data_IF_304024328788
#
_entry.id   IF_304024328788
#
_cell.length_a   1.000
_cell.length_b   1.000
_cell.length_c   1.000
_cell.angle_alpha   90.00
_cell.angle_beta   90.00
_cell.angle_gamma   90.00
#
_symmetry.space_group_name_H-M   'P 1'
#
loop_
_entity.id
_entity.type
_entity.pdbx_description
1 polymer ?
#
# COMPACT_ATOMS: atom_id res chain seq x y z
N UNK A 1 26.99 -37.41 -47.01
CA UNK A 1 26.55 -38.44 -45.97
C UNK A 1 27.69 -37.88 -45.02
N UNK A 2 27.00 -37.57 -43.45
CA UNK A 2 28.01 -36.75 -42.43
C UNK A 2 28.39 -35.54 -42.69
N UNK A 3 28.69 -34.17 -42.45
CA UNK A 3 27.85 -33.37 -40.91
C UNK A 3 29.02 -33.36 -40.11
N UNK A 4 29.10 -32.38 -39.75
CA UNK A 4 29.87 -31.49 -38.44
C UNK A 4 30.49 -32.18 -37.97
N UNK A 5 31.59 -31.65 -36.55
CA UNK A 5 31.98 -30.23 -36.30
C UNK A 5 32.13 -30.28 -35.01
N UNK A 6 32.76 -29.18 -34.61
CA UNK A 6 33.05 -28.25 -33.22
C UNK A 6 33.55 -29.22 -31.97
N UNK A 7 35.09 -28.40 -31.93
CA UNK A 7 35.77 -27.74 -30.71
C UNK A 7 35.48 -28.60 -29.50
N UNK A 8 36.79 -28.52 -28.92
CA UNK A 8 36.42 -29.32 -27.35
C UNK A 8 37.92 -28.83 -27.24
N UNK A 9 38.13 -27.96 -26.03
CA UNK A 9 38.80 -27.77 -24.87
C UNK A 9 39.44 -26.17 -24.24
N UNK A 10 38.52 -25.44 -23.42
CA UNK A 10 38.75 -25.40 -21.95
C UNK A 10 40.05 -24.68 -21.31
N UNK A 11 39.66 -23.40 -20.56
CA UNK A 11 40.19 -23.21 -19.47
C UNK A 11 41.19 -21.99 -19.57
N UNK A 12 41.28 -20.30 -19.34
CA UNK A 12 41.48 -20.14 -18.07
C UNK A 12 40.96 -18.52 -17.55
N UNK A 13 40.05 -18.74 -16.13
CA UNK A 13 40.38 -17.72 -15.45
C UNK A 13 40.86 -16.55 -15.89
N UNK A 14 40.54 -14.77 -15.58
CA UNK A 14 39.65 -14.58 -14.17
C UNK A 14 39.45 -12.97 -14.51
N UNK A 15 38.44 -12.61 -14.31
CA UNK A 15 38.45 -11.16 -13.26
C UNK A 15 37.40 -10.91 -13.04
N UNK A 16 36.81 -11.12 -12.16
CA UNK A 16 35.95 -10.63 -11.24
C UNK A 16 35.58 -9.06 -11.58
N UNK A 17 34.60 -8.50 -11.69
CA UNK A 17 33.77 -7.25 -11.66
C UNK A 17 32.51 -6.59 -11.40
N UNK A 18 32.41 -6.01 -10.40
CA UNK A 18 30.91 -5.74 -10.09
C UNK A 18 30.38 -4.72 -11.10
N UNK A 19 29.17 -5.38 -11.71
CA UNK A 19 28.29 -4.44 -12.04
C UNK A 19 27.23 -4.14 -11.94
N UNK A 20 26.97 -2.94 -10.94
CA UNK A 20 26.09 -2.08 -10.61
C UNK A 20 24.54 -2.14 -10.59
N UNK A 21 23.87 -2.39 -9.96
CA UNK A 21 22.35 -1.64 -10.02
C UNK A 21 22.17 -0.42 -10.84
N UNK A 22 20.83 -1.50 -11.35
CA UNK A 22 19.88 -0.79 -12.55
C UNK A 22 19.46 0.63 -11.59
N UNK A 23 19.64 1.61 -12.55
CA UNK A 23 19.21 2.78 -12.48
C UNK A 23 17.44 3.10 -12.71
N UNK A 24 16.64 2.65 -12.02
CA UNK A 24 15.54 3.11 -12.40
C UNK A 24 15.40 4.54 -12.58
N UNK A 25 15.01 5.21 -13.88
CA UNK A 25 14.74 6.30 -14.02
C UNK A 25 14.15 7.49 -12.83
N UNK A 26 14.32 8.55 -12.85
CA UNK A 26 13.70 9.37 -11.66
C UNK A 26 13.24 10.71 -12.49
N UNK A 27 11.64 10.32 -12.37
CA UNK A 27 10.85 11.03 -12.62
C UNK A 27 10.72 12.63 -12.24
N UNK A 28 10.94 13.72 -12.90
CA UNK A 28 11.21 15.10 -12.66
C UNK A 28 10.49 15.82 -11.10
N UNK A 29 11.20 16.55 -10.71
CA UNK A 29 10.04 17.43 -9.91
C UNK A 29 10.34 18.75 -10.25
N UNK A 30 8.92 18.77 -10.07
CA UNK A 30 8.44 20.70 -10.26
C UNK A 30 8.64 20.71 -8.63
N UNK A 31 9.28 21.02 -7.80
CA UNK A 31 9.60 21.87 -6.92
C UNK A 31 8.30 23.37 -6.27
N UNK A 32 7.49 22.72 -5.49
CA UNK A 32 6.94 23.94 -4.33
C UNK A 32 6.57 23.07 -2.91
N UNK A 33 7.61 23.58 -2.56
CA UNK A 33 6.78 24.08 -1.22
C UNK A 33 6.13 22.24 -0.65
N UNK A 34 6.06 21.30 -0.27
CA UNK A 34 5.56 20.65 0.45
C UNK A 34 6.19 18.88 0.28
N UNK A 35 6.04 18.02 1.30
CA UNK A 35 6.95 16.42 1.19
C UNK A 35 5.98 16.08 0.35
N UNK A 36 6.95 16.13 -1.00
CA UNK A 36 6.66 14.51 -1.63
C UNK A 36 6.77 13.70 -1.09
N UNK A 37 5.39 12.99 -0.73
CA UNK A 37 5.46 11.76 -0.54
C UNK A 37 5.54 10.90 -1.82
N UNK A 38 6.62 9.96 -1.22
CA UNK A 38 6.78 9.23 -2.33
C UNK A 38 6.15 8.39 -2.63
N UNK A 39 4.96 7.88 -3.75
CA UNK A 39 3.90 7.18 -4.30
C UNK A 39 4.42 5.55 -4.49
N UNK A 40 3.90 4.14 -4.07
CA UNK A 40 4.66 3.07 -4.55
C UNK A 40 3.39 2.75 -5.36
N UNK A 41 4.07 1.97 -6.76
CA UNK A 41 2.61 1.91 -7.51
C UNK A 41 3.10 -0.09 -7.89
N UNK A 42 1.73 -0.81 -7.86
CA UNK A 42 2.07 -2.27 -7.91
C UNK A 42 0.85 -2.89 -8.93
N UNK A 43 1.31 -4.30 -8.92
CA UNK A 43 -0.01 -4.77 -9.24
C UNK A 43 -0.15 -6.19 -8.24
N UNK A 44 -1.69 -6.59 -7.84
CA UNK A 44 -1.91 -7.65 -7.01
C UNK A 44 -3.26 -7.83 -7.61
N UNK A 45 -3.61 -9.25 -7.57
CA UNK A 45 -4.87 -10.01 -7.66
C UNK A 45 -5.75 -9.24 -9.25
N UNK A 46 -5.20 -8.70 -10.12
CA UNK A 46 -5.31 -8.19 -11.33
C UNK A 46 -5.66 -6.61 -10.74
N UNK A 47 -5.08 -6.02 -9.85
CA UNK A 47 -5.85 -4.71 -10.18
C UNK A 47 -4.48 -4.03 -10.03
N UNK A 48 -4.06 -2.99 -10.96
CA UNK A 48 -3.41 -1.76 -10.32
C UNK A 48 -3.51 -1.39 -9.04
N UNK A 49 -2.59 -1.06 -8.24
CA UNK A 49 -2.28 -0.25 -6.93
C UNK A 49 -1.47 0.51 -6.78
N UNK A 50 -1.98 2.11 -6.41
CA UNK A 50 -1.10 3.17 -5.77
C UNK A 50 -0.90 3.19 -4.47
N UNK A 51 -0.16 3.10 -3.64
CA UNK A 51 0.18 2.97 -2.06
C UNK A 51 1.21 4.35 -1.60
N UNK A 52 0.80 5.32 -0.56
CA UNK A 52 1.33 5.86 -0.10
C UNK A 52 2.71 4.89 1.03
N UNK A 53 2.40 4.10 0.92
CA UNK A 53 3.63 2.81 1.92
C UNK A 53 3.84 1.88 1.22
N UNK A 54 5.14 1.16 1.47
CA UNK A 54 5.60 0.19 0.60
C UNK A 54 5.05 -1.04 1.00
N UNK A 55 4.88 -1.60 0.20
CA UNK A 55 4.04 -3.39 0.62
C UNK A 55 5.19 -4.45 -0.16
N UNK A 56 5.75 -4.60 0.22
CA UNK A 56 6.29 -6.18 -0.23
C UNK A 56 6.13 -7.23 -0.49
N UNK A 57 4.86 -7.76 0.05
CA UNK A 57 4.09 -8.43 -0.28
C UNK A 57 3.30 -8.28 -2.01
N UNK A 58 3.09 -7.20 -2.34
CA UNK A 58 3.21 -6.94 -4.19
C UNK A 58 4.03 -6.66 -5.03
N UNK A 59 3.84 -7.48 -5.81
CA UNK A 59 4.41 -6.94 -7.73
C UNK A 59 4.59 -5.69 -7.85
N UNK A 60 5.79 -4.99 -7.70
CA UNK A 60 6.04 -3.77 -7.99
C UNK A 60 5.71 -3.34 -9.78
N UNK A 61 4.55 -2.49 -10.19
CA UNK A 61 4.75 -2.68 -11.30
C UNK A 61 3.81 -1.22 -11.62
N UNK A 62 4.67 -0.11 -13.16
CA UNK A 62 4.03 0.41 -13.63
C UNK A 62 2.80 0.36 -14.39
N UNK A 63 1.57 0.97 -14.01
CA UNK A 63 0.56 0.26 -14.26
C UNK A 63 -0.83 1.84 -13.76
N UNK A 64 -1.89 1.13 -14.91
CA UNK A 64 -3.10 2.28 -14.61
C UNK A 64 -3.74 2.09 -12.86
N UNK A 65 -4.01 2.90 -12.40
CA UNK A 65 -4.77 2.75 -11.08
C UNK A 65 -5.93 2.34 -10.87
N UNK A 66 -6.19 1.18 -9.89
CA UNK A 66 -7.14 0.39 -9.98
C UNK A 66 -7.64 1.00 -8.63
N UNK A 67 -7.01 0.66 -7.43
CA UNK A 67 -7.03 1.03 -6.22
C UNK A 67 -5.63 2.25 -5.32
N UNK A 68 -6.28 2.91 -4.67
CA UNK A 68 -5.86 3.69 -4.17
C UNK A 68 -5.73 3.45 -2.25
N UNK A 69 -3.66 3.48 -2.15
CA UNK A 69 -4.14 3.41 -0.90
C UNK A 69 -3.52 4.63 -0.15
N UNK A 70 -4.23 5.31 0.72
CA UNK A 70 -3.68 6.36 1.47
C UNK A 70 -3.57 6.07 3.24
N UNK A 71 -2.69 6.73 3.45
CA UNK A 71 -2.05 7.09 5.37
C UNK A 71 -2.23 8.39 5.43
N UNK A 72 -3.12 7.90 6.65
CA UNK A 72 -3.46 9.83 7.42
C UNK A 72 -2.39 9.92 8.67
N UNK A 73 -1.82 11.32 8.26
CA UNK A 73 -0.53 11.45 9.43
C UNK A 73 -1.54 11.93 10.77
N UNK A 74 -0.71 10.85 11.25
CA UNK A 74 -1.68 11.31 13.15
C UNK A 74 -1.00 12.90 13.33
N UNK A 75 -0.48 13.58 12.72
CA UNK A 75 0.33 15.29 12.84
C UNK A 75 -1.08 15.58 13.81
N UNK A 76 -0.89 15.92 15.51
CA UNK A 76 -1.54 16.26 16.63
C UNK A 76 -1.28 17.91 16.11
N UNK A 77 -1.02 18.66 15.00
CA UNK A 77 -1.61 20.11 15.08
C UNK A 77 -2.99 20.79 15.16
N UNK A 78 -3.28 20.95 16.02
CA UNK A 78 -4.21 21.62 16.28
C UNK A 78 -4.23 23.14 15.91
N UNK A 79 -4.50 23.17 14.49
CA UNK A 79 -4.66 24.00 13.48
C UNK A 79 -5.58 24.07 12.45
N UNK A 80 -7.03 25.42 13.46
CA UNK A 80 -7.95 25.63 12.56
C UNK A 80 -6.94 26.50 11.78
N UNK A 81 -6.82 26.51 10.51
CA UNK A 81 -6.52 26.80 9.37
C UNK A 81 -7.46 27.23 8.55
N UNK A 82 -8.12 28.81 8.20
CA UNK A 82 -9.43 29.24 7.55
C UNK A 82 -8.57 28.50 6.24
N UNK A 83 -10.05 28.53 5.25
CA UNK A 83 -9.51 28.17 3.71
C UNK A 83 -8.71 27.22 3.06
N UNK A 84 -8.33 26.35 3.49
CA UNK A 84 -8.28 24.89 2.39
C UNK A 84 -8.75 23.48 2.89
N UNK A 85 -9.43 22.56 2.02
CA UNK A 85 -10.39 21.64 1.81
C UNK A 85 -9.18 20.84 1.85
N UNK A 86 -8.81 20.80 3.22
CA UNK A 86 -7.78 19.28 3.34
C UNK A 86 -9.18 18.57 4.18
N UNK A 87 -9.14 17.71 4.10
CA UNK A 87 -10.26 16.60 4.57
C UNK A 87 -10.17 16.71 6.16
N UNK A 88 -10.44 16.85 7.25
CA UNK A 88 -10.11 17.22 8.58
C UNK A 88 -9.48 15.53 9.02
N UNK A 89 -8.02 15.67 9.61
CA UNK A 89 -7.64 14.73 10.39
C UNK A 89 -8.76 14.28 11.41
N UNK A 90 -9.48 12.71 10.76
CA UNK A 90 -10.59 11.90 11.42
C UNK A 90 -9.43 10.93 12.40
N UNK A 91 -10.38 11.16 13.42
CA UNK A 91 -9.33 10.09 14.74
C UNK A 91 -9.91 8.72 14.62
N UNK A 92 -9.85 7.67 14.80
CA UNK A 92 -10.52 6.91 15.10
C UNK A 92 -11.97 6.60 16.14
N UNK A 93 -11.98 7.67 17.25
CA UNK A 93 -13.22 7.84 17.82
C UNK A 93 -14.13 8.00 17.00
N UNK A 94 -13.94 8.68 15.64
CA UNK A 94 -14.79 9.63 14.93
C UNK A 94 -15.94 8.06 14.53
N UNK A 95 -15.09 7.27 14.12
CA UNK A 95 -15.63 5.85 13.52
C UNK A 95 -16.18 4.98 14.19
N UNK A 96 -15.61 5.02 15.68
CA UNK A 96 -16.21 3.84 16.13
C UNK A 96 -16.41 4.51 17.59
N UNK A 97 -17.26 4.15 18.20
CA UNK A 97 -17.81 4.13 19.93
C UNK A 97 -16.96 3.74 20.53
N UNK A 98 -16.62 4.15 21.71
CA UNK A 98 -15.67 4.40 22.64
C UNK A 98 -15.71 2.71 23.41
N UNK A 99 -16.86 2.16 23.51
CA UNK A 99 -16.98 0.67 24.17
C UNK A 99 -16.17 -0.33 23.02
N UNK A 100 -16.23 -0.15 21.89
CA UNK A 100 -15.57 -1.09 21.08
C UNK A 100 -14.57 -1.01 20.98
N UNK A 101 -13.66 0.57 21.28
CA UNK A 101 -12.38 0.40 20.89
C UNK A 101 -11.65 -0.62 22.27
N UNK A 102 -12.26 -1.11 23.28
CA UNK A 102 -11.65 -2.03 24.20
C UNK A 102 -11.68 -3.64 23.49
N UNK A 103 -12.02 -3.84 22.55
CA UNK A 103 -12.41 -4.80 21.77
C UNK A 103 -10.89 -5.27 20.94
N UNK A 104 -10.59 -6.61 20.53
CA UNK A 104 -9.62 -6.66 20.14
C UNK A 104 -9.56 -6.40 18.42
N UNK A 105 -11.28 -6.37 17.76
CA UNK A 105 -11.15 -6.08 16.90
C UNK A 105 -12.73 -5.79 16.46
N UNK A 106 -13.13 -4.93 15.56
CA UNK A 106 -14.33 -4.34 15.15
C UNK A 106 -14.81 -4.48 13.88
N UNK A 107 -15.70 -4.89 13.13
CA UNK A 107 -15.57 -4.78 11.75
C UNK A 107 -17.35 -4.67 11.60
N UNK A 108 -17.14 -3.73 10.50
CA UNK A 108 -18.52 -2.99 9.81
C UNK A 108 -18.15 -3.50 8.18
N UNK A 109 -19.19 -4.21 7.54
CA UNK A 109 -19.33 -4.60 6.16
C UNK A 109 -20.73 -4.01 5.39
N UNK A 110 -19.90 -3.16 4.66
CA UNK A 110 -21.17 -3.50 3.34
C UNK A 110 -20.79 -3.15 1.75
N UNK A 111 -21.67 -3.71 0.83
CA UNK A 111 -20.90 -3.82 -0.61
C UNK A 111 -20.03 -2.45 -1.13
N UNK A 112 -20.54 -1.31 -0.25
CA UNK A 112 -19.64 0.09 -1.00
C UNK A 112 -18.93 0.81 0.19
N UNK A 113 -19.09 0.45 1.27
CA UNK A 113 -18.32 0.95 2.33
C UNK A 113 -17.63 -0.13 3.51
N UNK A 114 -16.62 -0.27 4.25
CA UNK A 114 -16.25 -1.42 5.23
C UNK A 114 -15.60 -0.10 6.28
N UNK A 115 -15.27 -0.70 7.17
CA UNK A 115 -14.76 -0.24 8.71
C UNK A 115 -14.46 -1.39 9.65
N UNK A 116 -13.18 -1.28 9.32
CA UNK A 116 -11.80 -2.35 10.28
C UNK A 116 -11.06 -1.97 11.38
N UNK A 117 -11.53 -2.46 12.19
CA UNK A 117 -10.94 -1.49 13.45
C UNK A 117 -10.32 -3.04 13.88
N UNK A 118 -9.10 -2.46 14.19
CA UNK A 118 -7.90 -3.23 14.56
C UNK A 118 -6.74 -2.67 15.93
N UNK A 119 -7.18 -3.21 17.39
CA UNK A 119 -6.39 -2.78 18.11
C UNK A 119 -5.27 -3.01 17.92
N UNK A 120 -4.20 -1.78 18.37
CA UNK A 120 -2.84 -1.52 18.55
C UNK A 120 -2.41 -1.73 16.83
N UNK A 121 -3.78 -1.32 15.77
CA UNK A 121 -2.84 -0.89 14.59
C UNK A 121 -3.35 0.26 13.91
N UNK A 122 -4.99 0.05 13.88
CA UNK A 122 -5.58 1.69 13.65
C UNK A 122 -6.61 0.50 13.08
N UNK A 123 -7.38 2.04 12.31
CA UNK A 123 -8.64 1.77 11.22
C UNK A 123 -8.27 1.79 9.99
N UNK A 124 -8.76 1.11 9.56
CA UNK A 124 -8.58 0.86 7.92
C UNK A 124 -10.78 1.11 7.21
N UNK A 125 -10.47 1.82 6.50
CA UNK A 125 -12.04 2.15 5.41
C UNK A 125 -11.77 2.07 4.02
N UNK A 126 -12.36 0.99 3.38
CA UNK A 126 -12.22 0.46 2.31
C UNK A 126 -13.87 0.78 1.70
N UNK A 127 -13.85 2.10 0.60
CA UNK A 127 -14.60 2.55 -0.01
C UNK A 127 -14.63 2.31 -1.49
N UNK A 128 -15.73 1.84 -2.28
CA UNK A 128 -16.20 1.85 -3.35
C UNK A 128 -15.39 0.63 -4.18
N UNK A 129 -14.71 0.43 -3.03
CA UNK A 129 -13.97 -1.23 -3.89
C UNK A 129 -12.58 -0.05 -4.72
N UNK A 130 -12.21 0.93 -4.64
CA UNK A 130 -10.90 1.48 -5.28
C UNK A 130 -10.30 2.27 -4.37
N UNK A 131 -11.22 2.43 -3.06
CA UNK A 131 -10.01 3.49 -2.18
C UNK A 131 -9.73 2.39 -0.59
N UNK A 132 -8.69 2.68 0.07
CA UNK A 132 -8.20 2.43 0.99
C UNK A 132 -7.79 3.43 1.72
N UNK A 133 -8.50 3.72 3.11
CA UNK A 133 -7.51 5.16 4.17
C UNK A 133 -7.15 4.18 5.29
N UNK A 134 -5.99 4.76 5.39
CA UNK A 134 -5.72 4.41 7.07
C UNK A 134 -5.55 4.91 7.80
N UNK A 135 -5.84 5.11 9.02
CA UNK A 135 -5.75 5.81 10.27
C UNK A 135 -4.90 5.21 11.27
N UNK A 136 -3.37 5.16 11.17
CA UNK A 136 -2.95 4.39 12.02
C UNK A 136 -2.87 4.40 13.77
N UNK A 137 -2.91 3.31 14.99
CA UNK A 137 -3.11 3.82 16.16
C UNK A 137 -1.72 4.34 15.94
N UNK A 138 -1.20 5.11 17.87
CA UNK A 138 -0.80 5.68 17.69
C UNK A 138 1.42 5.13 18.31
N UNK A 139 0.67 3.63 18.54
CA UNK A 139 1.83 2.67 18.43
C UNK A 139 1.56 1.85 17.29
N UNK A 140 0.86 2.06 16.10
CA UNK A 140 1.27 0.97 15.26
C UNK A 140 2.21 0.62 14.59
N UNK A 141 2.55 -0.81 14.55
CA UNK A 141 3.99 -0.89 13.72
C UNK A 141 3.42 -0.72 12.21
N UNK A 142 4.42 -0.57 11.21
CA UNK A 142 4.72 -0.87 9.44
C UNK A 142 3.70 -2.40 9.23
N UNK A 143 4.77 -3.24 10.15
CA UNK A 143 4.53 -4.56 9.34
C UNK A 143 3.19 -5.11 10.07
N UNK A 144 2.27 -4.50 11.63
CA UNK A 144 0.79 -4.79 11.12
C UNK A 144 0.34 -4.16 10.41
N UNK A 145 0.55 -2.99 10.07
CA UNK A 145 -0.26 -2.27 9.08
C UNK A 145 -0.15 -2.96 7.58
N UNK A 146 0.60 -3.39 6.97
CA UNK A 146 0.86 -4.61 6.32
C UNK A 146 0.24 -5.82 6.02
N UNK A 147 0.65 -6.46 7.27
CA UNK A 147 -0.42 -7.58 7.51
C UNK A 147 -1.73 -7.54 7.70
N UNK A 148 -2.68 -6.58 8.28
CA UNK A 148 -4.19 -6.05 8.39
C UNK A 148 -4.21 -5.71 6.85
N UNK A 149 -3.48 -5.17 5.74
CA UNK A 149 -3.91 -4.48 4.34
C UNK A 149 -3.67 -6.12 3.45
N UNK A 150 -2.47 -6.80 3.48
CA UNK A 150 -2.65 -8.10 2.65
C UNK A 150 -3.62 -8.86 2.70
N UNK A 151 -4.28 -8.91 4.01
CA UNK A 151 -5.20 -10.01 4.75
C UNK A 151 -6.54 -9.31 4.29
N UNK A 152 -6.91 -8.92 5.47
CA UNK A 152 -8.25 -8.29 6.00
C UNK A 152 -8.80 -7.25 4.76
N UNK A 153 -7.93 -6.19 4.54
CA UNK A 153 -8.56 -5.11 4.09
C UNK A 153 -8.78 -5.49 2.28
N UNK A 154 -7.85 -5.81 1.73
CA UNK A 154 -7.54 -6.28 0.32
C UNK A 154 -9.11 -7.44 0.24
N UNK A 155 -9.08 -8.71 1.31
CA UNK A 155 -10.31 -9.59 1.18
C UNK A 155 -11.35 -8.90 0.93
N UNK A 156 -11.83 -7.58 2.05
CA UNK A 156 -12.61 -6.89 1.78
C UNK A 156 -13.00 -6.38 0.51
N UNK A 157 -11.94 -5.54 0.04
CA UNK A 157 -11.64 -4.65 -1.00
C UNK A 157 -12.10 -5.81 -2.46
N UNK A 158 -11.83 -6.74 -2.27
CA UNK A 158 -12.45 -7.89 -3.33
C UNK A 158 -13.50 -8.30 -3.51
N UNK A 159 -14.44 -8.31 -2.16
CA UNK A 159 -15.94 -8.41 -2.26
C UNK A 159 -16.54 -6.97 -2.83
N UNK A 160 -16.14 -5.88 -2.44
CA UNK A 160 -17.01 -5.27 -2.80
C UNK A 160 -16.86 -4.55 -3.92
N UNK A 161 -15.47 -5.52 -4.66
CA UNK A 161 -16.24 -5.67 -6.61
C UNK A 161 -16.08 -6.74 -6.67
N UNK A 162 -16.94 -7.53 -6.16
CA UNK A 162 -17.59 -9.23 -6.60
C UNK A 162 -16.59 -9.74 -7.20
N UNK A 163 -15.23 -9.46 -6.90
CA UNK A 163 -13.96 -10.68 -7.03
C UNK A 163 -13.91 -11.78 -6.46
N UNK A 164 -14.31 -11.65 -5.07
CA UNK A 164 -13.91 -12.55 -3.81
C UNK A 164 -14.81 -13.69 -4.27
N UNK A 165 -14.21 -14.63 -4.68
CA UNK A 165 -14.89 -16.02 -5.17
C UNK A 165 -14.77 -16.99 -3.37
N UNK A 166 -15.85 -16.75 -2.40
CA UNK A 166 -15.41 -17.72 -1.53
C UNK A 166 -16.42 -19.34 -1.86
#
# INVERSE_FOLDING_TARGET
MSLDGTISKTISKSSVGDISEIDSQLIDSKVLGGKKQKLFSYVAYGLGIHSALPIPEFIPAEVECDVTIHIQSNDYSTASAVGQTRSPNRKISDYIPKKVIQQPMALQLSPEEAVIYLKDTGLFLVQGGNRITIIPAAEASLSRIQTALVGTVIAILLYQRGLLVL
#
